data_IF_236680818026
#
_entry.id   IF_236680818026
#
_cell.length_a   1.000
_cell.length_b   1.000
_cell.length_c   1.000
_cell.angle_alpha   90.00
_cell.angle_beta   90.00
_cell.angle_gamma   90.00
#
_symmetry.space_group_name_H-M   'P 1'
#
loop_
_entity.id
_entity.type
_entity.pdbx_description
1 polymer ?
#
# COMPACT_ATOMS: atom_id res chain seq x y z
N UNK A 1 -3.42 -14.22 3.89
CA UNK A 1 -5.02 -14.17 3.32
C UNK A 1 -4.87 -12.90 2.17
N UNK A 2 -5.49 -13.55 0.98
CA UNK A 2 -5.10 -12.47 0.01
C UNK A 2 -5.93 -11.28 -0.15
N UNK A 3 -5.91 -10.43 -0.33
CA UNK A 3 -6.68 -8.91 -0.36
C UNK A 3 -7.08 -8.25 -2.01
N UNK A 4 -8.25 -8.76 -2.55
CA UNK A 4 -8.46 -8.23 -3.48
C UNK A 4 -7.86 -6.69 -4.23
N UNK A 5 -8.46 -6.18 -3.04
CA UNK A 5 -8.01 -4.72 -3.55
C UNK A 5 -7.14 -3.98 -2.35
N UNK A 6 -6.58 -4.93 -1.32
CA UNK A 6 -5.28 -4.25 -0.67
C UNK A 6 -3.97 -3.85 -1.20
N UNK A 7 -3.93 -3.26 -2.90
CA UNK A 7 -3.00 -3.11 -3.68
C UNK A 7 -3.00 -2.03 -4.25
N UNK A 8 -2.56 -0.76 -4.38
CA UNK A 8 -2.68 0.01 -5.70
C UNK A 8 -1.46 0.89 -5.89
N UNK A 9 -1.40 1.31 -6.75
CA UNK A 9 0.08 1.66 -6.80
C UNK A 9 -0.13 3.20 -8.14
N UNK A 10 0.55 4.36 -7.59
CA UNK A 10 0.49 5.76 -7.99
C UNK A 10 1.32 5.72 -9.48
N UNK A 11 1.43 7.11 -10.09
CA UNK A 11 1.19 7.23 -12.02
C UNK A 11 2.53 7.75 -11.78
N UNK A 12 3.39 8.13 -10.47
CA UNK A 12 4.52 8.79 -11.06
C UNK A 12 5.30 8.27 -12.08
N UNK A 13 6.77 8.86 -12.44
CA UNK A 13 7.68 8.04 -13.23
C UNK A 13 8.39 6.81 -12.66
N UNK A 14 8.65 7.11 -11.95
CA UNK A 14 8.73 5.24 -10.91
C UNK A 14 7.54 5.26 -9.83
N UNK A 15 6.64 3.94 -10.06
CA UNK A 15 5.68 4.17 -9.02
C UNK A 15 5.98 4.00 -7.90
N UNK A 16 5.17 4.53 -6.98
CA UNK A 16 4.88 3.90 -5.84
C UNK A 16 4.33 2.93 -5.45
N UNK A 17 4.05 1.87 -4.71
CA UNK A 17 3.74 0.36 -4.56
C UNK A 17 2.90 0.96 -3.09
N UNK A 18 1.54 0.98 -3.03
CA UNK A 18 1.27 0.53 -1.49
C UNK A 18 0.45 -0.47 -1.37
N UNK A 19 0.49 -0.97 -0.34
CA UNK A 19 -0.20 -2.28 0.48
C UNK A 19 -0.93 -2.27 1.65
N UNK A 20 -2.21 -2.48 2.03
CA UNK A 20 -2.73 -2.82 3.15
C UNK A 20 -3.45 -4.43 3.56
N UNK A 21 -3.05 -4.94 4.44
CA UNK A 21 -2.92 -6.33 5.44
C UNK A 21 -4.20 -6.12 6.38
N UNK A 22 -4.88 -7.83 6.38
CA UNK A 22 -6.23 -8.07 6.68
C UNK A 22 -5.78 -7.88 8.21
N UNK A 23 -4.41 -7.60 8.95
CA UNK A 23 -4.28 -7.18 10.15
C UNK A 23 -3.50 -5.85 10.70
N UNK A 24 -4.17 -4.79 9.93
CA UNK A 24 -4.55 -3.54 10.13
C UNK A 24 -2.85 -2.60 9.74
N UNK A 25 -2.20 -2.90 9.30
CA UNK A 25 -1.07 -2.63 8.67
C UNK A 25 -1.25 -1.75 7.21
N UNK A 26 -0.34 -0.75 6.87
CA UNK A 26 -0.40 -0.26 5.36
C UNK A 26 0.94 -0.41 5.37
N UNK A 27 1.89 -0.70 4.01
CA UNK A 27 3.26 -0.64 3.80
C UNK A 27 3.28 0.53 2.06
N UNK A 28 4.51 1.06 2.26
CA UNK A 28 5.01 1.56 0.94
C UNK A 28 5.86 1.06 0.20
N UNK A 29 6.11 1.06 -0.53
CA UNK A 29 7.30 1.34 -1.25
C UNK A 29 7.88 2.21 -2.32
N UNK A 30 8.62 3.18 -2.13
CA UNK A 30 8.62 4.58 -3.38
C UNK A 30 8.97 4.09 -4.75
N UNK A 31 10.18 3.05 -4.67
CA UNK A 31 10.86 2.42 -5.66
C UNK A 31 10.46 1.03 -6.33
N UNK A 32 8.83 0.99 -6.63
CA UNK A 32 8.40 0.22 -7.73
C UNK A 32 8.73 -1.39 -6.89
N UNK A 33 8.71 -1.51 -5.36
CA UNK A 33 8.81 -3.04 -4.68
C UNK A 33 10.21 -2.94 -4.36
N UNK A 34 11.21 -1.82 -4.53
CA UNK A 34 12.60 -2.74 -4.22
C UNK A 34 12.93 -2.39 -2.41
N UNK A 35 12.73 -0.98 -1.91
CA UNK A 35 12.39 -0.58 -0.38
C UNK A 35 10.72 -1.00 0.15
N UNK A 36 10.70 -1.35 1.40
CA UNK A 36 9.33 -1.11 1.97
C UNK A 36 9.67 -0.42 3.38
N UNK A 37 8.46 0.76 3.67
CA UNK A 37 8.51 1.15 4.93
C UNK A 37 6.87 0.88 5.11
N UNK A 38 6.66 1.10 7.28
CA UNK A 38 5.35 1.40 7.34
C UNK A 38 4.92 2.41 7.38
N UNK A 39 3.86 2.94 7.14
CA UNK A 39 2.97 4.17 6.40
C UNK A 39 2.58 3.64 8.48
N UNK A 40 1.34 3.05 8.07
CA UNK A 40 0.65 3.20 9.48
C UNK A 40 0.45 1.36 10.32
N UNK A 41 -0.17 1.51 11.10
CA UNK A 41 -0.47 0.16 11.96
C UNK A 41 -1.20 0.00 12.82
N UNK A 42 -1.63 -0.88 13.30
CA UNK A 42 -3.15 -0.95 14.13
C UNK A 42 -4.26 -0.23 13.77
N UNK A 43 -4.36 -0.49 12.31
CA UNK A 43 -5.74 0.05 11.92
C UNK A 43 -6.69 -1.36 12.22
N UNK A 44 -8.13 -1.13 11.83
CA UNK A 44 -8.96 -2.24 11.60
C UNK A 44 -8.36 -2.83 10.19
N UNK A 45 -9.25 -3.53 10.07
CA UNK A 45 -8.93 -4.95 9.23
C UNK A 45 -8.85 -3.65 7.60
N UNK A 46 -7.91 -3.90 6.74
CA UNK A 46 -8.04 -3.25 5.54
C UNK A 46 -8.82 -3.62 4.80
N UNK A 47 -10.03 -3.07 4.10
CA UNK A 47 -10.71 -3.14 3.34
C UNK A 47 -10.66 -2.96 1.59
N UNK A 48 -9.49 -2.22 1.54
CA UNK A 48 -8.67 -1.90 0.33
C UNK A 48 -7.91 -0.44 0.24
N UNK A 49 -6.98 -0.28 -0.79
CA UNK A 49 -5.99 1.00 -1.04
C UNK A 49 -6.71 1.61 -2.17
N UNK A 50 -6.22 2.88 -2.24
CA UNK A 50 -6.25 3.66 -3.37
C UNK A 50 -5.16 4.80 -3.67
N UNK A 51 -4.50 4.60 -4.43
CA UNK A 51 -3.48 5.61 -4.66
C UNK A 51 -3.50 6.84 -5.68
N UNK A 52 -3.26 8.08 -5.25
CA UNK A 52 -3.58 8.89 -6.33
C UNK A 52 -2.83 10.37 -5.91
N UNK A 53 -1.92 10.60 -7.02
CA UNK A 53 -1.06 11.90 -7.20
C UNK A 53 -2.13 13.05 -7.64
N UNK A 54 -1.31 13.76 -6.29
CA UNK A 54 -2.29 15.54 -6.72
C UNK A 54 -1.58 16.09 -7.44
#
# INVERSE_FOLDING_TARGET
>A
MVLRHGMDIDRLQTPGVYVGTTTGEIYASPDAGDTWMRLAAKLPRVQGITAAVV
#
